data_IF_674212453362
#
_entry.id   IF_674212453362
#
_cell.length_a   1.000
_cell.length_b   1.000
_cell.length_c   1.000
_cell.angle_alpha   90.00
_cell.angle_beta   90.00
_cell.angle_gamma   90.00
#
_symmetry.space_group_name_H-M   'P 1'
#
loop_
_entity.id
_entity.type
_entity.pdbx_description
1 polymer ?
#
# COMPACT_ATOMS: atom_id res chain seq x y z
N UNK A 1 -3.73 -1.16 29.59
CA UNK A 1 -2.58 -2.19 29.00
C UNK A 1 -3.07 -1.81 27.31
N UNK A 2 -1.88 -1.92 27.07
CA UNK A 2 -0.96 -0.52 26.92
C UNK A 2 -0.36 -0.18 25.16
N UNK A 3 -0.26 0.78 24.97
CA UNK A 3 0.69 0.90 23.37
C UNK A 3 1.94 1.15 23.55
N UNK A 4 2.32 1.36 25.17
CA UNK A 4 3.71 1.12 25.52
C UNK A 4 4.30 0.01 25.03
N UNK A 5 3.31 -1.17 25.00
CA UNK A 5 4.19 -2.62 24.99
C UNK A 5 4.77 -3.17 23.58
N UNK A 6 4.00 -2.31 22.66
CA UNK A 6 4.43 -2.63 20.83
C UNK A 6 5.85 -1.67 20.70
N UNK A 7 6.31 -0.94 21.69
CA UNK A 7 7.97 -0.09 21.29
C UNK A 7 8.77 -1.11 22.41
N UNK A 8 8.06 -1.86 22.95
CA UNK A 8 9.45 -2.95 23.50
C UNK A 8 9.75 -3.94 22.10
N UNK A 9 10.53 -3.38 21.43
CA UNK A 9 11.38 -3.78 20.06
C UNK A 9 11.64 -5.59 20.21
N UNK A 10 10.09 -6.03 19.89
CA UNK A 10 10.50 -7.21 18.76
C UNK A 10 11.71 -6.77 18.34
N UNK A 11 12.31 -7.75 18.19
CA UNK A 11 13.97 -8.12 17.93
C UNK A 11 13.93 -8.63 16.57
N UNK A 12 12.11 -9.04 15.95
CA UNK A 12 12.29 -9.09 14.38
C UNK A 12 12.01 -8.34 13.38
N UNK A 13 11.32 -7.09 14.09
CA UNK A 13 10.83 -6.20 13.25
C UNK A 13 11.13 -4.39 13.82
N UNK A 14 11.10 -3.85 13.03
CA UNK A 14 11.31 -1.81 13.27
C UNK A 14 9.93 -1.48 12.57
N UNK A 15 9.96 -0.39 13.50
CA UNK A 15 8.75 0.48 13.36
C UNK A 15 9.64 1.91 12.64
N UNK A 16 8.83 2.31 11.18
CA UNK A 16 9.56 3.48 10.41
C UNK A 16 8.62 4.46 10.82
N UNK A 17 9.30 5.44 11.53
CA UNK A 17 8.55 6.68 12.60
C UNK A 17 7.29 5.87 12.88
N UNK A 18 6.46 7.27 13.12
CA UNK A 18 5.14 7.10 13.66
C UNK A 18 4.36 6.54 12.91
N UNK A 19 3.78 5.19 13.39
CA UNK A 19 2.88 4.56 12.78
C UNK A 19 1.31 3.99 13.56
N UNK A 20 0.56 4.78 13.11
CA UNK A 20 -0.36 4.32 14.14
C UNK A 20 -1.77 3.06 13.65
N UNK A 21 -0.92 1.60 14.27
CA UNK A 21 -1.55 0.67 14.11
C UNK A 21 -2.75 0.16 14.29
N UNK A 22 -3.44 -0.53 14.34
CA UNK A 22 -4.90 -1.03 14.76
C UNK A 22 -4.46 -2.30 15.64
N UNK A 23 -5.16 -2.62 16.52
CA UNK A 23 -4.62 -3.65 17.27
C UNK A 23 -5.04 -5.22 16.33
N UNK A 24 -5.80 -5.14 15.17
CA UNK A 24 -6.26 -5.91 14.36
C UNK A 24 -4.39 -5.85 13.20
N UNK A 25 -4.25 -4.92 12.64
CA UNK A 25 -3.13 -4.51 12.16
C UNK A 25 -2.00 -4.98 12.88
N UNK A 26 -1.63 -4.82 14.16
CA UNK A 26 -0.65 -5.50 15.17
C UNK A 26 -0.61 -6.84 15.44
N UNK A 27 -1.62 -7.46 15.33
CA UNK A 27 -1.91 -9.11 15.19
C UNK A 27 -1.33 -9.98 13.44
N UNK A 28 -1.87 -8.94 12.99
CA UNK A 28 -1.27 -9.31 10.85
C UNK A 28 0.23 -9.43 11.25
N UNK A 29 0.52 -8.33 12.18
CA UNK A 29 2.28 -7.94 11.52
C UNK A 29 2.96 -9.27 12.59
N UNK A 30 2.31 -9.26 13.58
CA UNK A 30 3.04 -10.96 14.24
C UNK A 30 2.94 -12.02 13.98
N UNK A 31 1.84 -12.26 13.63
CA UNK A 31 1.39 -13.39 12.32
C UNK A 31 2.53 -13.67 11.79
N UNK A 32 2.72 -12.58 10.66
CA UNK A 32 3.72 -12.45 9.51
C UNK A 32 5.17 -12.72 10.72
N UNK A 33 4.94 -12.21 10.91
CA UNK A 33 6.71 -12.24 11.76
C UNK A 33 6.83 -13.66 12.01
N UNK A 34 6.44 -14.36 12.85
CA UNK A 34 6.47 -15.62 13.30
C UNK A 34 6.70 -16.66 12.24
N UNK A 35 5.59 -16.46 10.90
CA UNK A 35 5.61 -17.02 10.08
C UNK A 35 7.10 -16.76 9.27
N UNK A 36 7.84 -15.86 8.84
CA UNK A 36 8.72 -15.44 8.42
C UNK A 36 9.59 -15.74 9.04
N UNK A 37 10.16 -15.49 10.24
CA UNK A 37 11.20 -15.91 11.25
C UNK A 37 12.44 -15.07 10.79
N UNK A 38 12.24 -13.96 10.02
CA UNK A 38 13.63 -13.33 9.47
C UNK A 38 14.64 -13.21 10.36
N UNK A 39 15.72 -13.56 9.60
CA UNK A 39 16.73 -13.11 9.97
C UNK A 39 17.30 -11.82 10.18
N UNK A 40 16.84 -10.73 9.87
CA UNK A 40 17.09 -9.65 9.74
C UNK A 40 15.65 -8.81 9.92
N UNK A 41 16.23 -8.27 11.32
CA UNK A 41 14.33 -7.19 11.33
C UNK A 41 14.02 -6.27 9.97
N UNK A 42 12.29 -7.11 10.02
CA UNK A 42 11.69 -6.12 9.23
C UNK A 42 11.58 -5.07 8.95
N UNK A 43 11.40 -4.42 8.23
CA UNK A 43 10.87 -2.52 8.43
C UNK A 43 9.42 -2.58 7.86
N UNK A 44 8.73 -2.26 9.13
CA UNK A 44 7.49 -1.64 9.09
C UNK A 44 6.92 -0.76 8.80
N UNK A 45 6.41 -0.29 7.55
CA UNK A 45 5.83 0.98 7.13
C UNK A 45 4.38 1.47 7.27
N UNK A 46 4.13 1.98 8.00
CA UNK A 46 2.39 2.65 7.72
C UNK A 46 2.64 3.87 6.60
N UNK A 47 1.84 3.58 5.34
CA UNK A 47 1.47 4.37 3.79
C UNK A 47 1.28 5.33 4.41
N UNK A 48 2.09 6.62 4.42
CA UNK A 48 1.18 8.09 4.67
C UNK A 48 0.97 8.46 3.25
N UNK A 49 0.04 9.76 3.35
CA UNK A 49 -0.38 10.36 1.75
C UNK A 49 0.88 11.04 1.50
N UNK A 50 2.07 11.93 2.47
CA UNK A 50 3.15 12.40 1.45
C UNK A 50 3.97 11.01 0.69
N UNK A 51 4.23 10.04 1.38
CA UNK A 51 5.51 8.88 0.91
C UNK A 51 4.53 7.84 -0.25
N UNK A 52 3.34 7.84 -0.49
CA UNK A 52 2.45 7.34 -1.41
C UNK A 52 2.26 8.24 -2.78
N UNK A 53 1.80 10.29 -2.46
CA UNK A 53 2.22 10.54 -3.54
C UNK A 53 3.90 10.67 -3.95
N UNK A 54 4.50 10.86 -3.14
CA UNK A 54 5.90 10.80 -3.65
C UNK A 54 6.77 9.89 -4.09
N UNK A 55 6.14 8.81 -3.24
CA UNK A 55 6.42 7.53 -3.80
C UNK A 55 7.91 7.40 -3.20
N UNK A 56 8.42 7.58 -2.20
CA UNK A 56 9.19 7.53 -1.36
C UNK A 56 9.90 7.17 -0.14
N UNK A 57 10.53 6.21 0.07
CA UNK A 57 10.48 5.50 1.51
C UNK A 57 11.47 6.25 2.50
N UNK A 58 11.97 6.90 3.61
CA UNK A 58 12.95 7.20 4.06
C UNK A 58 13.21 6.27 5.17
N UNK A 59 14.65 5.79 4.98
CA UNK A 59 14.68 5.00 6.21
C UNK A 59 15.69 5.31 6.83
N UNK A 60 15.82 5.18 8.55
CA UNK A 60 16.37 5.81 9.26
C UNK A 60 18.36 5.18 8.98
N UNK A 61 19.03 5.90 9.30
CA UNK A 61 20.84 5.72 9.56
C UNK A 61 20.65 4.75 10.07
N UNK A 62 20.36 4.13 11.76
CA UNK A 62 21.56 3.58 12.13
C UNK A 62 20.48 1.87 11.75
N UNK A 63 19.63 1.93 11.47
CA UNK A 63 18.81 0.71 10.75
C UNK A 63 19.58 0.36 9.28
N UNK A 64 19.42 1.11 8.43
CA UNK A 64 19.96 1.20 7.20
C UNK A 64 22.04 0.72 7.18
N UNK A 65 22.37 1.42 8.43
CA UNK A 65 23.62 0.87 8.19
C UNK A 65 24.32 -0.53 8.54
N UNK A 66 23.08 -1.08 9.34
CA UNK A 66 23.70 -2.41 9.60
C UNK A 66 22.23 -3.02 8.32
N UNK A 67 21.84 -3.26 8.11
CA UNK A 67 20.69 -4.11 7.63
C UNK A 67 20.85 -4.00 5.47
N UNK A 68 21.15 -2.28 5.03
CA UNK A 68 20.93 -2.48 3.88
C UNK A 68 22.19 -1.92 3.10
N UNK A 69 22.12 -1.55 1.85
CA UNK A 69 23.61 -0.98 1.43
C UNK A 69 24.03 -0.16 1.93
N UNK A 70 25.23 0.25 2.09
CA UNK A 70 26.13 1.43 2.20
C UNK A 70 26.90 2.57 1.42
N UNK A 71 26.69 2.19 0.04
CA UNK A 71 26.93 3.11 -1.09
C UNK A 71 25.02 3.36 -2.00
N UNK A 72 24.58 4.41 -2.39
CA UNK A 72 23.88 4.51 -4.00
C UNK A 72 23.91 2.94 -4.43
N UNK A 73 23.18 2.37 -4.75
CA UNK A 73 22.55 1.42 -5.51
C UNK A 73 21.39 1.33 -6.22
N UNK A 74 20.99 0.15 -7.03
CA UNK A 74 19.50 -0.67 -7.38
C UNK A 74 18.69 -1.78 -6.08
N UNK A 75 18.07 -0.77 -5.36
CA UNK A 75 17.45 -2.26 -4.33
C UNK A 75 16.23 -2.91 -5.55
N UNK A 76 16.07 -3.91 -5.42
CA UNK A 76 14.93 -4.96 -6.32
C UNK A 76 13.81 -5.09 -4.84
N UNK A 77 12.93 -4.61 -4.99
CA UNK A 77 11.27 -5.09 -4.52
C UNK A 77 10.98 -6.19 -5.42
N UNK A 78 10.46 -7.24 -4.55
CA UNK A 78 9.37 -8.46 -4.63
C UNK A 78 8.12 -8.28 -3.99
N UNK A 79 7.21 -9.26 -4.21
CA UNK A 79 5.98 -9.28 -3.62
C UNK A 79 6.06 -11.36 -3.86
N UNK A 80 5.84 -11.77 -2.40
CA UNK A 80 6.06 -13.33 -2.51
C UNK A 80 5.15 -14.17 -3.13
N UNK A 81 4.03 -13.71 -3.88
CA UNK A 81 2.95 -14.19 -4.88
C UNK A 81 2.95 -13.59 -6.27
N UNK A 82 4.12 -12.55 -7.10
CA UNK A 82 4.55 -12.08 -8.09
C UNK A 82 5.53 -12.35 -8.35
N UNK A 83 5.57 -12.99 -9.70
CA UNK A 83 6.88 -12.49 -10.45
C UNK A 83 6.75 -11.96 -11.40
N UNK A 84 7.29 -10.64 -10.29
CA UNK A 84 7.83 -8.93 -10.83
C UNK A 84 8.79 -8.54 -10.13
N UNK A 85 9.77 -7.78 -10.57
CA UNK A 85 10.97 -7.54 -9.67
C UNK A 85 10.63 -5.72 -10.23
N UNK A 86 10.38 -4.90 -9.71
CA UNK A 86 10.70 -3.53 -9.07
C UNK A 86 12.08 -3.17 -9.09
N UNK A 87 12.69 -2.45 -9.69
CA UNK A 87 14.00 -1.91 -9.58
C UNK A 87 14.08 -0.73 -8.91
N UNK A 88 14.51 -0.43 -7.95
CA UNK A 88 14.26 0.84 -6.78
C UNK A 88 15.34 1.34 -6.60
N UNK A 89 15.70 2.76 -7.01
CA UNK A 89 16.70 3.66 -6.88
C UNK A 89 16.80 4.05 -4.92
N UNK A 90 18.18 3.60 -4.55
CA UNK A 90 18.45 3.83 -3.57
C UNK A 90 19.65 4.71 -2.88
N UNK A 91 19.15 6.00 -2.62
CA UNK A 91 20.55 7.05 -2.34
C UNK A 91 20.25 7.11 -1.35
N UNK A 92 22.03 7.65 -0.42
CA UNK A 92 22.07 7.96 0.88
C UNK A 92 22.76 9.72 0.66
N UNK A 93 21.91 10.43 1.65
CA UNK A 93 22.14 11.75 1.81
C UNK A 93 23.32 12.16 2.07
N UNK A 94 24.19 12.84 1.67
CA UNK A 94 25.43 12.82 1.26
C UNK A 94 25.49 13.92 3.13
N UNK A 95 27.07 13.87 3.67
CA UNK A 95 27.43 13.64 4.70
C UNK A 95 27.35 15.37 5.05
N UNK A 96 27.43 16.58 4.21
CA UNK A 96 27.38 17.60 3.95
C UNK A 96 25.89 18.78 4.89
N UNK A 97 24.88 17.96 4.94
CA UNK A 97 23.39 18.16 4.56
C UNK A 97 22.92 17.46 6.32
N UNK A 98 21.81 18.72 6.79
CA UNK A 98 20.93 18.47 7.85
C UNK A 98 20.48 16.88 7.83
N UNK A 99 20.30 16.09 8.33
CA UNK A 99 20.32 14.59 8.47
C UNK A 99 21.12 14.08 7.74
N UNK A 100 22.29 14.25 7.78
CA UNK A 100 23.09 13.27 7.05
C UNK A 100 22.95 12.05 6.86
N UNK A 101 22.99 10.25 5.73
CA UNK A 101 22.88 8.99 6.05
C UNK A 101 21.65 9.26 6.08
N UNK A 102 20.83 9.64 6.63
CA UNK A 102 19.09 9.01 6.07
C UNK A 102 19.46 8.18 4.37
N UNK A 103 18.92 7.27 4.40
CA UNK A 103 18.85 6.73 3.08
C UNK A 103 17.18 6.52 2.36
N UNK A 104 17.39 7.17 0.76
CA UNK A 104 15.66 7.29 0.55
C UNK A 104 15.70 6.03 -1.01
N UNK A 105 14.83 5.39 -0.15
CA UNK A 105 14.06 4.47 -1.44
C UNK A 105 13.39 5.04 -2.32
N UNK A 106 12.96 4.93 -3.62
CA UNK A 106 12.16 5.42 -4.64
C UNK A 106 11.77 4.16 -5.24
N UNK A 107 10.41 4.48 -4.76
CA UNK A 107 9.21 3.57 -4.94
C UNK A 107 8.48 3.69 -6.49
N UNK A 108 8.69 4.42 -7.19
CA UNK A 108 7.53 5.07 -8.15
C UNK A 108 7.06 3.95 -9.07
N UNK A 109 7.53 2.89 -9.37
CA UNK A 109 6.89 1.80 -10.06
C UNK A 109 6.08 0.96 -9.49
N UNK A 110 6.82 0.95 -8.07
CA UNK A 110 6.23 -0.29 -7.28
C UNK A 110 4.90 0.36 -6.94
N UNK A 111 4.61 1.78 -6.20
CA UNK A 111 3.86 2.24 -5.58
C UNK A 111 2.54 2.41 -7.14
N UNK A 112 2.49 2.51 -7.71
CA UNK A 112 1.95 2.66 -9.25
C UNK A 112 1.38 1.08 -9.34
N UNK A 113 1.89 0.02 -9.79
CA UNK A 113 1.92 -0.77 -9.69
C UNK A 113 1.09 -2.01 -9.07
N UNK A 114 1.05 -1.70 -7.67
CA UNK A 114 0.38 -2.05 -6.23
C UNK A 114 -0.94 -1.60 -6.03
N UNK A 115 -0.95 0.01 -6.30
CA UNK A 115 -1.62 0.70 -5.65
C UNK A 115 -1.74 0.61 -4.10
N UNK A 116 -0.94 0.57 -3.57
CA UNK A 116 -0.51 0.90 -2.39
C UNK A 116 -1.35 2.47 -2.01
N UNK A 117 -1.40 2.53 -1.07
CA UNK A 117 -2.40 3.75 -0.47
C UNK A 117 -2.09 4.34 0.71
N UNK A 118 -2.72 5.50 1.15
CA UNK A 118 -2.84 5.79 2.56
C UNK A 118 -3.19 4.37 3.64
N UNK A 119 -2.42 4.40 4.75
CA UNK A 119 -2.83 3.24 5.43
C UNK A 119 -2.44 2.10 5.55
N UNK A 120 -2.03 1.73 4.33
CA UNK A 120 -1.37 0.58 4.03
C UNK A 120 -0.40 0.27 4.95
N UNK A 121 -0.02 -0.98 5.37
CA UNK A 121 1.28 -1.40 5.68
C UNK A 121 1.49 -2.37 4.67
N UNK A 122 3.45 -1.68 4.84
CA UNK A 122 4.13 -2.24 3.87
C UNK A 122 5.01 -3.05 4.81
N UNK A 123 5.26 -4.23 5.29
CA UNK A 123 6.66 -4.83 5.89
C UNK A 123 7.95 -5.28 4.64
N UNK A 124 8.50 -4.36 5.06
CA UNK A 124 10.55 -4.58 4.09
C UNK A 124 11.02 -5.47 4.55
N UNK A 125 10.74 -7.00 3.89
CA UNK A 125 11.89 -7.89 4.52
C UNK A 125 13.61 -7.79 3.83
N UNK A 126 14.32 -7.46 4.12
CA UNK A 126 15.64 -6.80 3.52
C UNK A 126 15.98 -8.59 3.37
N UNK A 127 16.74 -9.20 2.15
CA UNK A 127 16.92 -10.23 1.67
C UNK A 127 18.62 -9.95 1.46
N UNK A 128 19.93 -10.88 1.65
CA UNK A 128 21.46 -10.11 1.18
C UNK A 128 20.79 -11.50 0.20
N UNK A 129 20.99 -11.27 -1.11
CA UNK A 129 21.72 -12.55 -1.81
C UNK A 129 23.08 -12.65 -2.25
N UNK A 130 23.56 -13.24 -1.47
CA UNK A 130 25.06 -13.10 -1.85
C UNK A 130 25.80 -13.58 -3.31
N UNK A 131 25.28 -14.61 -3.41
CA UNK A 131 25.15 -15.28 -4.61
C UNK A 131 25.21 -14.38 -5.80
N UNK A 132 24.20 -13.53 -5.81
CA UNK A 132 23.74 -12.97 -7.31
C UNK A 132 24.01 -11.27 -6.86
N UNK A 133 24.88 -10.66 -5.70
CA UNK A 133 25.39 -9.47 -5.54
C UNK A 133 24.36 -8.40 -5.92
N UNK A 134 23.18 -8.83 -5.48
CA UNK A 134 21.58 -8.10 -5.62
C UNK A 134 21.11 -8.27 -4.40
N UNK A 135 20.82 -6.62 -3.75
CA UNK A 135 20.14 -6.48 -2.52
C UNK A 135 18.61 -6.27 -3.00
N UNK A 136 17.91 -7.58 -2.14
CA UNK A 136 16.69 -8.02 -2.53
C UNK A 136 15.77 -7.42 -1.67
N UNK A 137 14.53 -6.95 -1.59
CA UNK A 137 13.44 -6.55 -0.27
C UNK A 137 11.93 -7.39 -0.61
N UNK A 138 12.03 -8.44 0.02
CA UNK A 138 10.74 -8.85 -0.35
C UNK A 138 9.71 -8.06 0.25
N UNK A 139 8.80 -7.53 0.15
CA UNK A 139 7.98 -6.52 0.32
C UNK A 139 6.36 -7.43 0.95
N UNK A 140 5.96 -7.11 1.75
CA UNK A 140 4.35 -8.06 2.28
C UNK A 140 3.49 -6.70 3.08
N UNK A 141 1.93 -7.11 1.85
CA UNK A 141 1.50 -5.64 1.93
C UNK A 141 0.11 -6.32 3.21
N UNK A 142 -0.12 -5.56 3.62
CA UNK A 142 -1.68 -5.42 4.32
C UNK A 142 -2.33 -4.16 4.04
N UNK A 143 -3.50 -4.78 3.72
CA UNK A 143 -4.12 -3.52 2.97
C UNK A 143 -5.13 -2.96 4.48
N UNK A 144 -5.06 -1.34 4.41
CA UNK A 144 -5.98 -0.86 5.36
C UNK A 144 -7.46 -1.49 5.48
N UNK A 145 -8.37 -1.88 6.55
CA UNK A 145 -9.59 -2.67 6.26
C UNK A 145 -10.59 -1.03 5.99
N UNK A 146 -11.32 -1.52 5.00
CA UNK A 146 -12.00 -0.53 4.68
C UNK A 146 -13.19 -0.16 5.98
N UNK A 147 -14.00 0.74 6.32
CA UNK A 147 -14.85 0.64 7.56
C UNK A 147 -15.82 0.76 6.08
N UNK A 148 -16.13 -0.46 5.69
CA UNK A 148 -16.92 -0.78 5.02
C UNK A 148 -18.15 -0.05 6.00
N UNK A 149 -19.17 1.02 5.57
CA UNK A 149 -20.91 1.07 5.81
C UNK A 149 -21.31 -0.60 5.67
N UNK A 150 -21.16 -0.84 6.87
CA UNK A 150 -22.36 -1.93 6.95
C UNK A 150 -23.42 -2.37 5.50
N UNK A 151 -23.35 -3.27 4.80
CA UNK A 151 -24.73 -3.44 4.12
C UNK A 151 -25.66 -3.67 4.96
N UNK A 152 -26.40 -2.52 5.70
CA UNK A 152 -27.38 -2.07 6.51
C UNK A 152 -28.48 -3.29 5.65
N UNK A 153 -29.24 -4.12 6.46
CA UNK A 153 -30.28 -4.82 5.79
C UNK A 153 -31.14 -4.41 5.33
N UNK A 154 -32.07 -4.82 4.23
CA UNK A 154 -33.28 -4.94 3.65
C UNK A 154 -34.49 -4.30 4.03
N UNK A 155 -35.16 -3.44 3.71
CA UNK A 155 -36.45 -3.56 3.69
C UNK A 155 -36.95 -3.42 2.26
N UNK A 156 -37.34 -4.49 1.80
CA UNK A 156 -38.49 -4.53 0.88
C UNK A 156 -39.92 -3.97 0.88
N UNK A 157 -39.62 -3.03 0.44
CA UNK A 157 -41.13 -2.32 0.26
C UNK A 157 -41.16 -1.55 -1.14
N UNK A 158 -41.93 -2.12 -2.12
CA UNK A 158 -43.38 -3.21 -2.50
C UNK A 158 -43.55 -2.58 -4.15
N UNK A 159 -43.78 -3.66 -4.96
CA UNK A 159 -44.68 -3.99 -5.75
C UNK A 159 -45.60 -2.41 -5.58
N UNK A 160 -45.87 -1.70 -6.82
CA UNK A 160 -47.30 -1.49 -7.40
C UNK A 160 -47.50 -1.10 -8.68
N UNK A 161 -48.95 -1.88 -9.65
CA UNK A 161 -48.89 -2.15 -10.86
C UNK A 161 -49.30 -0.30 -11.47
N UNK A 162 -49.36 -0.95 -12.89
CA UNK A 162 -49.91 0.06 -13.92
C UNK A 162 -49.31 0.95 -14.64
N UNK A 163 -49.03 1.05 -16.04
CA UNK A 163 -50.17 0.32 -16.99
C UNK A 163 -49.67 0.45 -18.16
N UNK A 164 -49.75 -0.44 -19.24
CA UNK A 164 -49.95 -0.66 -20.39
C UNK A 164 -50.98 0.21 -21.06
N UNK A 165 -50.30 1.09 -22.39
CA UNK A 165 -51.69 1.41 -23.35
C UNK A 165 -50.78 1.71 -24.38
N UNK A 166 -51.14 1.13 -25.26
CA UNK A 166 -51.05 0.56 -26.81
C UNK A 166 -51.76 1.31 -27.75
N UNK A 167 -51.20 2.25 -28.64
CA UNK A 167 -51.81 3.08 -29.84
C UNK A 167 -53.65 3.58 -29.97
N UNK A 168 -53.56 4.78 -30.66
CA UNK A 168 -54.42 5.28 -31.90
C UNK A 168 -53.95 6.47 -32.06
N UNK A 169 -53.73 7.00 -33.23
CA UNK A 169 -54.49 6.79 -34.57
C UNK A 169 -55.38 8.03 -35.20
N UNK A 170 -54.59 8.31 -36.34
CA UNK A 170 -55.15 9.73 -37.02
C UNK A 170 -54.57 10.20 -38.01
N UNK A 171 -55.27 10.32 -39.30
CA UNK A 171 -55.26 10.70 -40.56
C UNK A 171 -56.29 11.73 -41.01
N UNK A 172 -55.92 12.36 -42.02
CA UNK A 172 -56.75 13.34 -42.94
C UNK A 172 -57.42 14.09 -42.25
N UNK A 173 -57.88 15.68 -42.79
CA UNK A 173 -57.90 15.96 -44.10
C UNK A 173 -57.53 17.49 -44.78
N UNK A 174 -57.44 17.34 -45.83
CA UNK A 174 -56.78 18.44 -46.70
C UNK A 174 -57.92 19.57 -46.86
N UNK A 175 -58.20 20.50 -48.39
CA UNK A 175 -57.47 22.20 -48.64
C UNK A 175 -58.39 22.81 -48.28
N UNK A 176 -57.51 23.99 -49.15
CA UNK A 176 -57.61 24.51 -50.86
C UNK A 176 -56.98 25.43 -51.20
N UNK A 177 -57.61 25.54 -52.39
CA UNK A 177 -56.22 26.07 -53.81
C UNK A 177 -56.30 27.31 -53.92
N UNK A 178 -55.41 28.48 -54.64
CA UNK A 178 -56.06 28.44 -55.95
C UNK A 178 -54.53 29.30 -56.54
N UNK A 179 -54.38 29.77 -57.83
CA UNK A 179 -53.33 30.42 -58.54
C UNK A 179 -52.00 30.19 -58.88
#
# INVERSE_FOLDING_TARGET
MELDDLQTLSKDYVLSGKCDLTVAQGAKINALIDKIRPEIPVLVVQMKKSSANRATLIIQKDYALKYFPCEDTTIILQLPRKNKNWKCKFHIRASSMCNAGRRTLYLGKFVHDTHVREGDICLFQPMTNVMHRRFIVTVHLLQKESIAHSPGGRTDIGSNHGSTSAKMGGVKEEPPADG
#
